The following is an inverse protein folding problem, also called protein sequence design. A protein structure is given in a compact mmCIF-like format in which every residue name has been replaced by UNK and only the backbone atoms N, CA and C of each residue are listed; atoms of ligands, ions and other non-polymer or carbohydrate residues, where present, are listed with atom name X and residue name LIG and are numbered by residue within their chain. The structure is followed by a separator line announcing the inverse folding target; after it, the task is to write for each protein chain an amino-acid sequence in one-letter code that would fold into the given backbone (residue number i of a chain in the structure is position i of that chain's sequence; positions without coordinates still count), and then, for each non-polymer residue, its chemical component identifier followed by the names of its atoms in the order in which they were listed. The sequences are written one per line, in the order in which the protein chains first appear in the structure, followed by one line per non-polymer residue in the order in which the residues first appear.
data_IF_186467145504
#
_entry.id   IF_186467145504
#
_cell.length_a   1.000
_cell.length_b   1.000
_cell.length_c   1.000
_cell.angle_alpha   90.00
_cell.angle_beta   90.00
_cell.angle_gamma   90.00
#
_symmetry.space_group_name_H-M   'P 1'
#
loop_
_entity.id
_entity.type
_entity.pdbx_description
1 polymer ?
#
# COMPACT_ATOMS: atom_id res chain seq x y z
N UNK A 1 -16.72 -5.18 -4.73
CA UNK A 1 -15.95 -4.39 -4.05
C UNK A 1 -15.41 -4.63 -2.49
N UNK A 2 -14.09 -5.89 -3.08
CA UNK A 2 -13.28 -6.35 -1.89
C UNK A 2 -12.32 -5.40 -1.36
N UNK A 3 -12.29 -5.29 0.04
CA UNK A 3 -11.46 -4.12 0.42
C UNK A 3 -10.64 -4.51 1.49
N UNK A 4 -8.74 -4.65 1.32
CA UNK A 4 -8.07 -4.96 2.27
C UNK A 4 -7.65 -3.97 3.06
N UNK A 5 -7.62 -3.84 4.59
CA UNK A 5 -7.46 -3.13 5.49
C UNK A 5 -6.37 -3.53 6.02
N UNK A 6 -5.19 -2.66 6.50
CA UNK A 6 -3.99 -2.81 7.04
C UNK A 6 -2.92 -1.95 7.83
N UNK A 7 -2.27 -2.11 8.96
CA UNK A 7 -1.52 -1.46 9.45
C UNK A 7 0.05 -1.55 8.80
N UNK A 8 1.04 -1.25 8.62
CA UNK A 8 2.05 -1.23 7.98
C UNK A 8 3.55 -1.06 8.92
N UNK A 9 2.94 -0.46 9.96
CA UNK A 9 3.52 0.10 11.24
C UNK A 9 5.34 0.73 10.79
N UNK A 10 4.68 1.45 9.29
CA UNK A 10 5.75 2.42 8.68
C UNK A 10 6.99 1.37 8.23
N UNK A 11 6.81 0.25 7.95
CA UNK A 11 7.71 -1.06 7.47
C UNK A 11 7.58 -1.09 6.26
N UNK A 12 8.76 -0.32 5.29
CA UNK A 12 9.08 -0.45 3.93
C UNK A 12 9.02 -2.07 3.13
N UNK A 13 9.44 -2.54 3.81
CA UNK A 13 9.91 -4.05 3.37
C UNK A 13 8.30 -4.56 3.42
N UNK A 14 7.68 -4.24 4.42
CA UNK A 14 6.41 -4.83 4.11
C UNK A 14 5.57 -4.36 3.48
N UNK A 15 5.62 -2.77 3.06
CA UNK A 15 5.01 -2.78 1.92
C UNK A 15 5.39 -2.74 0.81
N UNK A 16 6.44 -3.01 0.31
CA UNK A 16 7.31 -3.24 -0.95
C UNK A 16 6.75 -4.78 -1.31
N UNK A 17 6.74 -5.96 0.05
CA UNK A 17 5.90 -7.25 -0.40
C UNK A 17 4.78 -7.17 -0.45
N UNK A 18 3.84 -6.35 0.10
CA UNK A 18 2.56 -6.42 -0.20
C UNK A 18 2.40 -5.98 -1.68
N UNK A 19 3.01 -4.65 -2.29
CA UNK A 19 3.02 -4.02 -3.42
C UNK A 19 3.29 -5.15 -4.71
N UNK A 20 3.94 -6.36 -4.14
CA UNK A 20 4.26 -6.99 -5.13
C UNK A 20 3.48 -8.31 -5.06
N UNK A 21 3.07 -8.82 -3.99
CA UNK A 21 2.14 -9.46 -3.80
C UNK A 21 1.27 -9.84 -4.57
N UNK A 22 0.89 -11.58 -5.48
CA UNK A 22 -0.02 -11.84 -6.40
C UNK A 22 -1.32 -11.72 -6.06
N UNK A 23 -1.76 -11.67 -4.44
CA UNK A 23 -2.92 -11.73 -3.67
C UNK A 23 -3.50 -10.13 -3.56
N UNK A 24 -2.82 -9.11 -3.88
CA UNK A 24 -3.23 -7.53 -4.57
C UNK A 24 -4.51 -7.75 -5.20
N UNK A 25 -4.44 -9.04 -6.62
CA UNK A 25 -5.06 -8.74 -7.67
C UNK A 25 -6.53 -9.36 -7.36
N UNK A 26 -6.80 -9.72 -5.97
CA UNK A 26 -8.16 -10.26 -6.04
C UNK A 26 -8.45 -9.37 -4.81
N UNK A 27 -8.25 -7.94 -5.00
CA UNK A 27 -9.00 -6.82 -4.34
C UNK A 27 -8.81 -5.50 -5.05
N UNK A 28 -10.10 -4.60 -4.71
CA UNK A 28 -10.05 -3.63 -5.39
C UNK A 28 -9.61 -2.30 -4.94
N UNK A 29 -9.12 -2.22 -3.25
CA UNK A 29 -8.80 -1.13 -2.66
C UNK A 29 -8.08 -1.40 -1.56
N UNK A 30 -7.30 -1.14 -1.51
CA UNK A 30 -6.01 -1.52 -0.05
C UNK A 30 -5.76 -0.04 0.84
N UNK A 31 -6.42 0.22 1.96
CA UNK A 31 -6.69 0.86 2.96
C UNK A 31 -5.53 0.76 3.70
N UNK A 32 -4.47 1.27 3.34
CA UNK A 32 -2.95 1.22 4.44
C UNK A 32 -2.62 2.03 5.69
N UNK A 33 -2.78 1.59 6.70
CA UNK A 33 -2.00 2.33 7.65
C UNK A 33 -1.02 2.83 8.14
N UNK A 34 -0.43 3.55 8.59
CA UNK A 34 0.80 3.80 8.71
C UNK A 34 1.79 3.18 7.70
N UNK A 35 1.82 3.93 6.56
CA UNK A 35 2.64 3.55 5.33
C UNK A 35 3.83 3.84 5.64
N UNK A 36 4.87 3.05 4.96
CA UNK A 36 6.49 3.64 4.49
C UNK A 36 6.54 5.38 3.71
N UNK A 37 6.93 6.68 4.16
CA UNK A 37 6.44 7.64 4.04
C UNK A 37 8.17 7.91 3.34
N UNK A 38 8.42 8.12 2.70
CA UNK A 38 9.68 9.32 1.87
C UNK A 38 9.72 10.44 2.58
N UNK A 39 10.62 11.29 2.95
CA UNK A 39 10.96 12.60 3.38
C UNK A 39 10.19 13.86 3.11
N UNK A 40 9.45 13.44 1.92
CA UNK A 40 8.40 14.58 1.46
C UNK A 40 7.39 14.24 1.57
N UNK A 41 6.81 12.87 2.40
CA UNK A 41 5.09 12.23 2.86
C UNK A 41 4.81 11.35 2.01
N UNK A 42 5.86 11.11 0.78
CA UNK A 42 4.50 10.33 -0.18
C UNK A 42 5.48 9.26 0.22
N UNK A 43 4.25 7.92 -0.45
CA UNK A 43 4.03 6.80 -0.22
C UNK A 43 4.41 6.00 -1.13
N UNK A 44 4.96 4.48 -1.57
CA UNK A 44 5.18 4.10 -2.69
C UNK A 44 3.76 3.22 -3.73
N UNK A 45 3.96 3.40 -4.73
CA UNK A 45 2.89 2.50 -5.26
C UNK A 45 3.43 1.50 -6.24
N UNK A 46 2.45 0.63 -6.42
CA UNK A 46 3.83 0.05 -8.06
C UNK A 46 2.36 0.20 -9.51
N UNK A 47 2.93 0.25 -10.51
CA UNK A 47 2.34 0.47 -11.55
C UNK A 47 0.82 0.28 -11.99
N UNK A 48 0.18 -0.73 -11.13
CA UNK A 48 -1.08 -1.25 -11.39
C UNK A 48 -1.74 -0.58 -10.31
N UNK A 49 -1.22 0.26 -9.03
CA UNK A 49 -2.13 1.18 -8.02
C UNK A 49 -1.88 2.59 -7.96
N UNK A 50 -2.99 3.10 -8.06
CA UNK A 50 -2.93 4.74 -7.74
C UNK A 50 -3.30 5.19 -6.42
N UNK A 51 -2.38 6.09 -5.61
CA UNK A 51 -2.62 6.08 -4.63
C UNK A 51 -3.50 7.10 -3.96
N UNK A 52 -4.21 7.34 -3.35
CA UNK A 52 -4.55 8.63 -2.77
C UNK A 52 -3.87 8.68 -1.45
N UNK A 53 -3.51 9.90 -0.86
CA UNK A 53 -3.39 10.63 0.25
C UNK A 53 -4.45 11.45 0.36
N UNK A 54 -4.76 11.72 2.15
CA UNK A 54 -6.30 12.71 1.96
C UNK A 54 -5.06 14.28 1.96
#
# INVERSE_FOLDING_TARGET
LCIWQQNLNTTHTAQLTLLNSPTLDEWDVLALQEPALNMIGNTRASTHWRVSLP
#
